data_IF_905880661120
#
_entry.id   IF_905880661120
#
_cell.length_a   1.000
_cell.length_b   1.000
_cell.length_c   1.000
_cell.angle_alpha   90.00
_cell.angle_beta   90.00
_cell.angle_gamma   90.00
#
_symmetry.space_group_name_H-M   'P 1'
#
loop_
_entity.id
_entity.type
_entity.pdbx_description
1 polymer ?
#
# COMPACT_ATOMS: atom_id res chain seq x y z
N UNK A 1 -11.55 -8.48 -33.38
CA UNK A 1 -11.29 -9.27 -31.93
C UNK A 1 -12.06 -10.51 -31.85
N UNK A 2 -11.88 -11.83 -32.04
CA UNK A 2 -12.62 -12.79 -32.41
C UNK A 2 -13.67 -13.16 -31.32
N UNK A 3 -14.69 -13.41 -31.02
CA UNK A 3 -15.76 -13.79 -29.66
C UNK A 3 -15.24 -14.80 -28.82
N UNK A 4 -14.46 -15.96 -29.41
CA UNK A 4 -13.59 -16.94 -28.01
C UNK A 4 -13.11 -15.86 -27.11
N UNK A 5 -11.99 -14.69 -27.65
CA UNK A 5 -11.11 -13.44 -26.80
C UNK A 5 -12.43 -13.04 -25.17
N UNK A 6 -13.62 -12.96 -26.14
CA UNK A 6 -13.72 -11.79 -25.05
C UNK A 6 -14.49 -12.96 -24.11
N UNK A 7 -15.39 -14.09 -24.45
CA UNK A 7 -15.46 -15.11 -23.69
C UNK A 7 -14.87 -15.38 -22.75
N UNK A 8 -13.76 -15.81 -22.78
CA UNK A 8 -12.49 -16.09 -22.04
C UNK A 8 -11.76 -15.26 -20.96
N UNK A 9 -11.60 -14.24 -21.56
CA UNK A 9 -11.65 -12.65 -20.70
C UNK A 9 -12.95 -12.40 -19.36
N UNK A 10 -13.89 -12.82 -19.85
CA UNK A 10 -15.12 -12.70 -18.86
C UNK A 10 -15.09 -13.94 -18.18
N UNK A 11 -14.89 -15.62 -18.77
CA UNK A 11 -15.34 -15.98 -17.45
C UNK A 11 -13.40 -16.12 -16.66
N UNK A 12 -12.13 -15.77 -16.94
CA UNK A 12 -11.27 -15.25 -16.16
C UNK A 12 -11.58 -14.63 -15.19
N UNK A 13 -12.20 -13.29 -15.51
CA UNK A 13 -13.16 -12.28 -15.09
C UNK A 13 -13.69 -12.84 -13.92
N UNK A 14 -14.83 -13.69 -14.19
CA UNK A 14 -15.92 -14.57 -13.41
C UNK A 14 -14.85 -15.40 -12.62
N UNK A 15 -13.88 -16.16 -12.91
CA UNK A 15 -12.94 -17.02 -11.69
C UNK A 15 -12.15 -16.00 -11.33
N UNK A 16 -11.79 -14.93 -11.69
CA UNK A 16 -10.95 -14.04 -10.73
C UNK A 16 -12.12 -13.24 -9.70
N UNK A 17 -12.36 -12.76 -9.45
CA UNK A 17 -13.98 -12.09 -8.51
C UNK A 17 -13.61 -11.01 -9.62
N UNK A 18 -14.32 -10.66 -10.54
CA UNK A 18 -14.86 -9.18 -11.56
C UNK A 18 -14.88 -8.15 -10.03
N UNK A 19 -14.67 -7.17 -10.62
CA UNK A 19 -15.49 -5.48 -9.28
C UNK A 19 -15.31 -6.11 -8.05
N UNK A 20 -16.38 -7.60 -7.22
CA UNK A 20 -15.98 -7.57 -6.13
C UNK A 20 -15.04 -9.12 -5.68
N UNK A 21 -14.04 -8.58 -6.33
CA UNK A 21 -12.46 -9.17 -5.68
C UNK A 21 -13.11 -9.94 -4.78
N UNK A 22 -13.64 -10.89 -3.96
CA UNK A 22 -14.29 -11.93 -2.68
C UNK A 22 -12.61 -11.86 -2.31
N UNK A 23 -11.93 -10.53 -1.48
CA UNK A 23 -10.95 -10.95 -0.60
C UNK A 23 -10.80 -12.32 0.35
N UNK A 24 -9.93 -13.15 0.03
CA UNK A 24 -9.67 -13.99 0.97
C UNK A 24 -9.25 -13.86 2.73
N UNK A 25 -9.62 -14.92 2.89
CA UNK A 25 -9.97 -14.38 5.05
C UNK A 25 -8.79 -13.81 5.43
N UNK A 26 -7.42 -14.62 4.45
CA UNK A 26 -6.28 -13.82 4.92
C UNK A 26 -5.58 -12.47 4.50
N UNK A 27 -6.41 -11.93 3.56
CA UNK A 27 -6.11 -10.40 2.58
C UNK A 27 -7.51 -9.86 3.52
N UNK A 28 -8.39 -10.24 4.00
CA UNK A 28 -9.36 -9.60 5.62
C UNK A 28 -8.33 -9.57 6.48
N UNK A 29 -7.92 -10.58 6.93
CA UNK A 29 -7.47 -10.39 8.48
C UNK A 29 -6.01 -9.18 8.73
N UNK A 30 -5.38 -9.60 6.86
CA UNK A 30 -4.22 -8.28 6.97
C UNK A 30 -4.74 -6.78 7.05
N UNK A 31 -5.92 -6.81 6.16
CA UNK A 31 -6.57 -5.25 6.47
C UNK A 31 -7.47 -4.97 7.54
N UNK A 32 -7.94 -5.75 8.25
CA UNK A 32 -8.40 -5.80 9.87
C UNK A 32 -7.37 -5.47 10.83
N UNK A 33 -6.28 -6.02 10.49
CA UNK A 33 -5.30 -5.99 11.43
C UNK A 33 -4.45 -4.67 11.37
N UNK A 34 -4.74 -4.27 10.07
CA UNK A 34 -3.89 -2.56 9.96
C UNK A 34 -5.11 -1.94 10.58
N UNK A 35 -6.25 -1.86 10.28
CA UNK A 35 -7.18 -1.20 10.40
C UNK A 35 -6.92 -0.72 12.17
N UNK A 36 -6.99 -1.78 12.83
CA UNK A 36 -6.85 -1.49 14.10
C UNK A 36 -5.48 -1.01 14.50
N UNK A 37 -4.61 -1.25 14.02
CA UNK A 37 -3.09 -1.06 14.26
C UNK A 37 -2.84 0.80 14.02
N UNK A 38 -3.68 1.21 13.20
CA UNK A 38 -3.63 2.38 12.73
C UNK A 38 -4.93 3.59 13.71
N UNK A 39 -6.14 2.83 14.29
CA UNK A 39 -6.31 3.08 14.85
C UNK A 39 -5.94 3.31 16.51
N UNK A 40 -4.90 2.26 16.62
CA UNK A 40 -4.19 2.29 18.05
C UNK A 40 -3.22 3.50 17.87
N UNK A 41 -2.54 3.53 16.44
CA UNK A 41 -1.73 4.76 16.14
C UNK A 41 -2.25 6.05 16.24
N UNK A 42 -3.49 6.37 15.99
CA UNK A 42 -4.12 7.42 16.12
C UNK A 42 -4.03 7.90 17.86
N UNK A 43 -4.85 6.99 18.59
CA UNK A 43 -4.98 7.21 20.44
C UNK A 43 -3.89 7.78 20.58
N UNK A 44 -2.72 6.98 20.21
CA UNK A 44 -1.22 7.35 20.81
C UNK A 44 -0.86 8.08 20.64
N UNK A 45 -0.69 8.71 19.23
CA UNK A 45 -0.84 10.23 19.03
C UNK A 45 -1.36 11.21 19.90
N UNK A 46 -2.45 11.06 19.71
CA UNK A 46 -3.24 12.08 20.95
C UNK A 46 -2.25 11.84 22.09
N UNK A 47 -2.26 10.99 22.80
CA UNK A 47 -1.86 10.96 24.03
C UNK A 47 -0.45 11.56 23.96
N UNK A 48 0.47 11.40 23.11
CA UNK A 48 2.21 11.38 22.69
C UNK A 48 1.95 13.43 22.41
N UNK A 49 0.89 13.61 21.89
CA UNK A 49 1.04 14.91 21.46
C UNK A 49 -0.75 15.76 21.61
N UNK A 50 -0.44 16.13 23.05
CA UNK A 50 -2.00 16.27 23.51
C UNK A 50 -2.22 17.89 23.50
N UNK A 51 -1.53 18.72 22.94
CA UNK A 51 -1.59 20.08 22.14
C UNK A 51 -2.09 19.82 20.82
N UNK A 52 -1.96 19.28 20.35
CA UNK A 52 -1.95 18.81 18.52
C UNK A 52 -3.83 18.35 18.85
N UNK A 53 -4.43 18.83 17.57
CA UNK A 53 -5.94 18.29 17.33
C UNK A 53 -5.48 17.57 16.30
N UNK A 54 -6.27 16.16 16.19
CA UNK A 54 -5.58 14.77 15.47
C UNK A 54 -7.22 14.54 14.69
N UNK A 55 -7.68 14.25 13.70
CA UNK A 55 -8.65 13.39 13.32
C UNK A 55 -8.00 12.08 12.17
N UNK A 56 -8.70 11.52 12.26
CA UNK A 56 -9.29 10.23 11.60
C UNK A 56 -9.56 10.10 10.60
N UNK A 57 -9.86 9.80 9.36
CA UNK A 57 -10.41 9.65 8.23
C UNK A 57 -10.37 8.39 7.17
N UNK A 58 -11.39 7.61 6.93
CA UNK A 58 -11.35 6.35 6.59
C UNK A 58 -11.11 6.56 4.82
N UNK A 59 -11.83 8.20 3.95
CA UNK A 59 -11.39 8.09 2.56
C UNK A 59 -10.97 9.76 2.37
N UNK A 60 -10.63 9.91 1.26
CA UNK A 60 -10.44 11.43 0.60
C UNK A 60 -11.12 11.70 -0.64
N UNK A 61 -12.28 12.57 -1.04
CA UNK A 61 -13.04 12.43 -2.26
C UNK A 61 -11.89 12.96 -2.94
N UNK A 62 -12.00 12.64 -4.63
CA UNK A 62 -11.44 13.19 -5.96
C UNK A 62 -11.88 14.65 -5.33
N UNK A 63 -12.91 15.00 -5.36
CA UNK A 63 -12.95 16.68 -5.32
C UNK A 63 -12.04 16.85 -4.81
N UNK A 64 -11.53 16.70 -3.34
CA UNK A 64 -10.26 17.17 -2.43
C UNK A 64 -9.30 17.44 -3.10
N UNK A 65 -8.83 16.34 -3.53
CA UNK A 65 -7.11 15.88 -4.62
C UNK A 65 -7.62 17.37 -5.43
N UNK A 66 -8.72 17.19 -6.13
CA UNK A 66 -8.47 17.97 -7.32
C UNK A 66 -8.55 19.83 -7.16
N UNK A 67 -9.08 20.18 -5.45
CA UNK A 67 -9.13 21.50 -5.34
C UNK A 67 -7.84 21.63 -4.82
N UNK A 68 -6.94 20.92 -4.37
CA UNK A 68 -5.65 21.16 -3.65
C UNK A 68 -4.39 20.99 -5.15
N UNK A 69 -4.69 20.26 -6.29
CA UNK A 69 -4.10 20.32 -7.30
C UNK A 69 -4.12 21.62 -8.23
N UNK A 70 -5.17 22.52 -7.81
CA UNK A 70 -6.03 23.54 -8.61
C UNK A 70 -5.51 24.60 -7.60
N UNK A 71 -5.36 24.83 -6.35
CA UNK A 71 -4.92 25.64 -5.40
C UNK A 71 -3.49 26.09 -5.81
N UNK A 72 -2.26 24.51 -6.37
CA UNK A 72 -1.22 24.61 -6.65
C UNK A 72 -0.59 24.76 -7.88
N UNK A 73 -1.59 24.55 -9.17
CA UNK A 73 -1.78 25.60 -10.08
C UNK A 73 -2.84 25.01 -10.88
N UNK A 74 -3.15 26.26 -11.54
CA UNK A 74 -4.86 26.57 -12.08
C UNK A 74 -4.94 25.25 -13.26
N UNK A 75 -3.65 24.92 -13.98
CA UNK A 75 -4.14 23.93 -15.00
C UNK A 75 -3.85 22.55 -14.50
N UNK A 76 -3.94 22.13 -12.98
CA UNK A 76 -4.44 20.83 -12.43
C UNK A 76 -5.68 20.95 -11.98
N UNK A 77 -5.89 19.91 -11.82
CA UNK A 77 -7.37 18.95 -10.66
C UNK A 77 -8.82 19.99 -11.27
N UNK A 78 -8.67 19.93 -13.03
CA UNK A 78 -10.07 20.47 -13.67
C UNK A 78 -11.04 19.63 -13.55
N UNK A 79 -11.11 18.34 -13.88
CA UNK A 79 -12.38 17.64 -14.64
C UNK A 79 -12.53 16.70 -13.42
N UNK A 80 -13.79 16.48 -12.71
CA UNK A 80 -14.06 15.67 -12.03
C UNK A 80 -15.28 14.41 -12.89
N UNK A 81 -15.28 13.42 -13.57
CA UNK A 81 -16.36 12.96 -14.35
C UNK A 81 -17.64 12.34 -13.35
N UNK A 82 -16.89 11.73 -12.00
CA UNK A 82 -17.81 11.03 -10.89
C UNK A 82 -17.90 12.11 -9.88
N UNK A 83 -18.81 12.65 -9.49
CA UNK A 83 -18.48 13.74 -8.08
C UNK A 83 -18.79 12.78 -6.94
N UNK A 84 -18.96 11.55 -6.71
CA UNK A 84 -18.65 10.77 -5.51
C UNK A 84 -17.56 10.04 -5.41
N UNK A 85 -16.65 10.12 -6.59
CA UNK A 85 -15.74 9.16 -6.67
C UNK A 85 -14.59 9.42 -5.75
N UNK A 86 -14.10 8.69 -5.28
CA UNK A 86 -13.06 8.80 -3.98
C UNK A 86 -12.22 7.38 -3.54
N UNK A 87 -11.28 7.76 -2.99
CA UNK A 87 -10.29 6.97 -2.00
C UNK A 87 -10.14 6.04 -1.28
N UNK A 88 -10.01 5.00 -0.48
CA UNK A 88 -10.38 4.35 0.78
C UNK A 88 -9.11 3.50 1.25
N UNK A 89 -8.01 4.00 1.43
CA UNK A 89 -6.81 3.29 1.86
C UNK A 89 -7.03 2.31 3.32
N UNK A 90 -7.32 1.00 3.12
CA UNK A 90 -7.45 -0.14 4.34
C UNK A 90 -7.38 0.56 5.75
N UNK A 91 -6.03 1.59 5.97
CA UNK A 91 -6.47 1.60 7.11
C UNK A 91 -6.29 2.91 7.91
N UNK A 92 -7.05 3.54 6.51
CA UNK A 92 -7.43 5.16 6.92
C UNK A 92 -6.32 6.09 6.29
N UNK A 93 -6.89 7.49 6.67
CA UNK A 93 -5.38 8.23 6.73
C UNK A 93 -5.52 9.01 8.21
N UNK A 94 -4.78 9.72 8.97
CA UNK A 94 -4.14 10.76 10.11
C UNK A 94 -4.05 11.90 9.58
N UNK A 95 -4.92 12.46 10.38
CA UNK A 95 -4.54 14.20 10.41
C UNK A 95 -3.87 14.73 11.24
N UNK A 96 -3.34 16.22 11.28
CA UNK A 96 -3.15 17.06 12.46
C UNK A 96 -3.39 18.34 12.01
N UNK A 97 -3.86 19.04 12.75
CA UNK A 97 -4.21 20.55 12.01
C UNK A 97 -2.74 21.35 13.03
N UNK A 98 -2.23 22.23 11.54
CA UNK A 98 -1.60 23.37 11.65
C UNK A 98 -2.12 24.91 12.75
N UNK A 99 -1.10 25.55 12.79
CA UNK A 99 -1.39 26.39 13.56
C UNK A 99 -2.44 27.63 12.73
N UNK A 100 -2.41 27.38 11.10
CA UNK A 100 -3.80 28.25 10.31
C UNK A 100 -4.93 27.12 10.54
N UNK A 101 -4.93 26.17 10.66
CA UNK A 101 -6.54 25.57 11.13
C UNK A 101 -6.22 24.24 10.03
N UNK A 102 -5.09 24.36 8.88
CA UNK A 102 -5.43 23.48 8.22
C UNK A 102 -5.28 22.13 8.63
N UNK A 103 -5.67 21.02 7.78
CA UNK A 103 -5.50 19.32 7.86
C UNK A 103 -4.24 19.10 7.23
N UNK A 104 -3.04 18.79 8.29
CA UNK A 104 -2.14 18.48 7.67
C UNK A 104 -2.12 16.49 7.88
N UNK A 105 -2.13 15.90 6.38
CA UNK A 105 -1.50 13.96 6.27
C UNK A 105 -0.78 13.69 7.46
N UNK A 106 -0.66 13.36 8.13
CA UNK A 106 0.59 12.79 8.63
C UNK A 106 1.14 11.01 8.48
N UNK A 107 -0.15 10.47 8.32
CA UNK A 107 -0.76 8.96 8.07
C UNK A 107 -0.79 8.31 6.94
N UNK A 108 -0.62 7.63 5.89
CA UNK A 108 -1.70 6.83 5.74
C UNK A 108 -0.90 5.49 4.82
N UNK A 109 -1.88 4.95 5.44
CA UNK A 109 -1.48 3.34 5.41
C UNK A 109 -2.33 2.52 4.33
N UNK A 110 -2.25 0.76 3.77
CA UNK A 110 -2.76 0.05 2.96
C UNK A 110 -1.94 -1.14 2.93
N UNK A 111 -2.60 -1.89 3.06
CA UNK A 111 -2.46 -3.17 2.86
C UNK A 111 -2.92 -4.22 1.73
N UNK A 112 -2.07 -5.04 1.16
CA UNK A 112 -1.95 -6.23 0.08
C UNK A 112 -1.51 -7.38 0.15
N UNK A 113 -2.01 -8.03 0.32
CA UNK A 113 -2.16 -9.50 0.03
C UNK A 113 -1.38 -10.04 -0.95
N UNK A 114 -0.82 -11.04 -1.18
CA UNK A 114 -0.83 -11.93 -2.88
C UNK A 114 0.24 -12.89 -2.79
N UNK A 115 -0.95 -14.27 -2.81
CA UNK A 115 0.18 -15.29 -2.59
C UNK A 115 -0.16 -16.45 -1.48
N UNK A 116 -0.38 -17.09 -1.30
CA UNK A 116 -1.06 -18.49 -0.60
C UNK A 116 0.11 -19.52 -0.37
N UNK A 117 1.13 -19.45 -1.15
CA UNK A 117 1.60 -20.41 -1.50
C UNK A 117 2.11 -21.29 0.10
N UNK A 118 2.51 -20.24 0.95
CA UNK A 118 2.75 -21.24 2.23
C UNK A 118 1.59 -22.08 2.90
N UNK A 119 0.77 -21.36 2.86
CA UNK A 119 -0.78 -22.03 3.11
C UNK A 119 -0.93 -23.61 2.67
N UNK A 120 -1.04 -23.10 0.94
CA UNK A 120 -1.40 -24.47 0.46
C UNK A 120 -0.40 -25.25 0.63
N UNK A 121 0.81 -25.21 0.63
CA UNK A 121 2.11 -26.37 0.55
C UNK A 121 1.96 -26.85 2.03
N UNK A 122 1.53 -25.76 3.41
CA UNK A 122 1.58 -26.66 4.48
C UNK A 122 0.31 -27.79 4.45
N UNK A 123 -1.10 -27.47 3.77
CA UNK A 123 -2.00 -28.14 3.72
C UNK A 123 -1.74 -29.51 2.93
N UNK A 124 -0.69 -29.85 1.78
CA UNK A 124 -0.57 -30.44 1.24
C UNK A 124 -1.49 -30.40 -0.12
N UNK A 125 -2.00 -29.09 -0.18
CA UNK A 125 -2.98 -28.24 -1.98
C UNK A 125 -2.09 -28.44 -2.83
N UNK A 126 -2.13 -28.74 -4.01
CA UNK A 126 -1.62 -28.82 -5.24
C UNK A 126 -2.56 -27.71 -6.12
N UNK A 127 -1.99 -26.70 -7.04
CA UNK A 127 -2.90 -25.53 -7.53
C UNK A 127 -2.63 -25.72 -9.23
N UNK A 128 -2.94 -24.65 -9.55
CA UNK A 128 -2.61 -24.63 -11.09
C UNK A 128 -3.91 -25.47 -11.65
N UNK A 129 -4.19 -25.23 -13.00
CA UNK A 129 -5.26 -25.51 -13.82
C UNK A 129 -5.88 -26.99 -13.67
N UNK A 130 -4.58 -28.20 -13.31
CA UNK A 130 -4.63 -29.69 -13.51
C UNK A 130 -4.29 -29.92 -11.92
N UNK A 131 -4.35 -29.19 -11.01
CA UNK A 131 -4.15 -29.28 -9.63
C UNK A 131 -3.03 -29.84 -9.41
N UNK A 132 -1.88 -29.66 -10.56
CA UNK A 132 -0.78 -30.83 -10.02
C UNK A 132 0.96 -29.36 -9.69
N UNK A 133 0.38 -28.33 -9.02
CA UNK A 133 1.68 -27.64 -8.76
C UNK A 133 1.86 -27.46 -7.44
N UNK A 134 2.66 -27.31 -6.94
CA UNK A 134 3.27 -26.84 -5.36
C UNK A 134 2.96 -24.90 -5.56
N UNK A 135 3.28 -24.54 -6.46
CA UNK A 135 3.15 -22.60 -6.37
C UNK A 135 2.47 -22.55 -7.42
N UNK A 136 1.75 -21.61 -6.88
CA UNK A 136 0.73 -20.64 -8.68
C UNK A 136 1.15 -19.53 -8.66
N UNK A 137 1.58 -19.51 -10.53
CA UNK A 137 1.69 -18.49 -11.22
C UNK A 137 0.93 -17.14 -10.71
N UNK A 138 2.13 -15.83 -10.07
CA UNK A 138 1.74 -15.20 -9.61
C UNK A 138 0.73 -13.95 -10.74
N UNK A 139 -0.59 -13.12 -10.25
CA UNK A 139 -1.32 -12.74 -10.66
C UNK A 139 -0.93 -11.29 -11.07
N UNK A 140 -1.12 -10.29 -11.30
CA UNK A 140 -0.99 -8.61 -11.42
C UNK A 140 -1.68 -7.78 -10.31
N UNK A 141 -2.56 -8.31 -9.87
CA UNK A 141 -3.60 -7.28 -9.29
C UNK A 141 -3.12 -6.01 -7.91
N UNK A 142 -1.48 -6.72 -7.85
CA UNK A 142 -0.96 -5.86 -6.84
C UNK A 142 -0.72 -4.36 -7.85
N UNK A 143 -0.53 -4.50 -9.06
CA UNK A 143 0.24 -2.62 -9.42
C UNK A 143 -0.90 -1.88 -8.89
N UNK A 144 -2.26 -2.14 -8.83
CA UNK A 144 -3.42 -1.17 -8.72
C UNK A 144 -2.83 -0.57 -7.35
N UNK A 145 -2.09 -0.91 -6.58
CA UNK A 145 -1.24 -0.16 -5.40
C UNK A 145 -1.41 1.49 -5.71
N UNK A 146 -0.44 1.73 -6.81
CA UNK A 146 -0.10 2.81 -7.62
C UNK A 146 -1.03 3.74 -7.96
N UNK A 147 -2.20 3.19 -7.94
CA UNK A 147 -3.54 4.30 -7.88
C UNK A 147 -3.72 4.86 -6.77
N UNK A 148 -3.69 4.67 -5.44
CA UNK A 148 -3.67 5.00 -4.41
C UNK A 148 -2.73 6.03 -3.78
N UNK A 149 -1.52 5.46 -4.15
CA UNK A 149 -0.37 5.99 -3.56
C UNK A 149 0.08 7.47 -4.55
N UNK A 150 -0.71 7.58 -6.47
CA UNK A 150 -0.65 8.82 -6.63
C UNK A 150 -1.43 9.33 -6.72
N UNK A 151 -2.50 9.21 -5.80
CA UNK A 151 -3.69 10.20 -5.40
C UNK A 151 -3.29 10.94 -4.59
N UNK A 152 -2.58 10.50 -3.01
CA UNK A 152 -2.05 10.72 -1.99
C UNK A 152 -1.30 11.29 -2.90
N UNK A 153 -0.09 11.15 -3.39
CA UNK A 153 1.01 12.33 -3.74
C UNK A 153 0.90 13.57 -4.42
N UNK A 154 -0.59 13.60 -5.38
CA UNK A 154 -1.30 14.58 -5.97
C UNK A 154 -1.70 15.31 -4.58
N UNK A 155 -2.16 14.92 -3.81
CA UNK A 155 -3.16 15.55 -2.35
C UNK A 155 -1.73 16.28 -1.71
N UNK A 156 -0.30 16.00 -1.50
CA UNK A 156 0.22 15.67 -1.06
C UNK A 156 1.57 17.19 -1.81
N UNK A 157 1.04 17.35 -3.19
CA UNK A 157 2.13 17.44 -4.05
C UNK A 157 3.16 18.80 -3.22
N UNK A 158 2.28 19.83 -2.70
CA UNK A 158 3.04 20.66 -1.99
C UNK A 158 3.60 20.06 -0.36
N UNK A 159 3.39 19.49 -0.03
CA UNK A 159 4.49 18.65 1.10
C UNK A 159 5.54 18.58 1.12
N UNK A 160 6.18 18.70 2.14
CA UNK A 160 7.58 18.28 2.20
C UNK A 160 7.81 17.13 2.99
N UNK A 161 6.86 16.58 3.38
CA UNK A 161 6.91 14.66 3.99
C UNK A 161 5.46 14.13 2.93
N UNK A 162 6.19 12.81 2.82
CA UNK A 162 4.90 11.74 1.99
C UNK A 162 4.66 10.36 2.85
N UNK A 163 3.47 10.44 4.19
CA UNK A 163 3.67 9.85 5.13
C UNK A 163 3.08 8.49 4.53
N UNK A 164 3.05 7.92 3.20
CA UNK A 164 2.74 6.70 2.69
C UNK A 164 2.97 5.43 3.26
N UNK A 165 2.70 4.25 3.70
CA UNK A 165 3.28 2.99 3.91
C UNK A 165 1.94 2.09 3.05
N UNK A 166 2.95 1.17 2.49
CA UNK A 166 2.14 -0.21 2.29
C UNK A 166 2.83 -1.16 3.08
N UNK A 167 2.24 -2.24 3.54
CA UNK A 167 2.58 -3.17 4.31
C UNK A 167 2.30 -4.28 3.27
N UNK A 168 3.13 -5.36 2.18
CA UNK A 168 2.87 -6.17 1.41
C UNK A 168 3.43 -7.37 2.17
N UNK A 169 2.03 -8.64 1.91
CA UNK A 169 2.01 -9.38 2.89
C UNK A 169 1.86 -10.78 1.61
N UNK A 170 2.54 -12.25 1.55
CA UNK A 170 2.41 -13.29 1.55
C UNK A 170 3.66 -13.81 0.46
N UNK A 171 3.24 -14.96 -0.40
CA UNK A 171 4.51 -15.86 -0.90
C UNK A 171 5.14 -15.01 -2.50
N UNK A 172 4.16 -13.82 -3.20
CA UNK A 172 4.91 -13.52 -3.57
C UNK A 172 5.45 -12.28 -3.70
N UNK A 173 5.48 -11.63 -2.31
CA UNK A 173 6.39 -10.50 -1.78
C UNK A 173 7.83 -11.54 -0.68
N UNK A 174 7.86 -12.33 -1.01
CA UNK A 174 9.12 -13.43 -0.50
C UNK A 174 10.55 -12.41 -0.91
N UNK A 175 11.42 -11.88 0.36
CA UNK A 175 12.88 -11.39 -0.19
C UNK A 175 13.53 -11.79 0.55
N UNK A 176 13.16 -13.27 0.67
CA UNK A 176 14.53 -14.22 1.29
C UNK A 176 13.88 -15.55 0.72
N UNK A 177 14.55 -16.94 0.52
CA UNK A 177 14.38 -18.06 0.51
C UNK A 177 13.25 -18.19 1.75
N UNK A 178 12.16 -18.70 1.53
CA UNK A 178 11.25 -19.24 2.71
C UNK A 178 11.20 -20.98 2.40
N UNK A 179 11.32 -21.58 3.24
CA UNK A 179 11.44 -22.89 3.54
C UNK A 179 9.89 -23.44 3.83
N UNK A 180 9.64 -24.10 3.04
CA UNK A 180 7.84 -25.22 3.48
C UNK A 180 7.77 -26.18 3.82
N UNK A 181 7.48 -26.82 4.63
CA UNK A 181 7.48 -28.25 4.53
C UNK A 181 5.62 -28.65 4.23
N UNK A 182 5.90 -29.69 3.36
CA UNK A 182 4.27 -30.51 3.29
C UNK A 182 4.09 -31.58 4.10
N UNK A 183 2.83 -32.10 4.32
CA UNK A 183 2.46 -32.64 5.27
C UNK A 183 3.07 -34.30 5.01
N UNK A 184 3.80 -34.80 4.10
CA UNK A 184 4.84 -36.14 3.84
C UNK A 184 5.91 -35.79 4.27
N UNK A 185 6.42 -34.32 4.37
CA UNK A 185 7.88 -34.15 4.64
C UNK A 185 8.59 -33.73 3.67
N UNK A 186 8.32 -33.52 2.29
CA UNK A 186 8.56 -33.17 1.43
C UNK A 186 8.93 -31.46 1.18
N UNK A 187 10.43 -30.88 1.28
CA UNK A 187 10.33 -29.25 1.51
C UNK A 187 10.34 -28.72 -0.39
N UNK A 188 9.60 -27.63 0.19
CA UNK A 188 9.47 -26.66 -1.01
C UNK A 188 9.60 -25.70 -0.72
N UNK A 189 10.75 -24.89 -1.37
CA UNK A 189 11.54 -23.40 -1.54
C UNK A 189 10.41 -22.23 -2.53
N UNK A 190 9.76 -21.20 -1.62
CA UNK A 190 9.75 -19.89 -2.10
C UNK A 190 10.71 -18.84 -2.26
N UNK A 191 11.36 -18.98 -3.67
CA UNK A 191 12.48 -18.11 -3.90
C UNK A 191 12.44 -16.92 -4.20
N UNK A 192 12.82 -15.63 -3.97
CA UNK A 192 12.77 -14.26 -3.96
C UNK A 192 13.20 -14.14 -5.36
N UNK A 193 14.42 -14.86 -5.95
CA UNK A 193 14.55 -14.13 -7.27
C UNK A 193 13.29 -14.96 -8.66
N UNK A 194 12.47 -15.20 -8.26
CA UNK A 194 11.58 -16.37 -9.13
C UNK A 194 10.70 -15.36 -9.46
N UNK A 195 10.93 -15.00 -10.64
CA UNK A 195 10.06 -14.08 -11.82
C UNK A 195 8.44 -14.70 -11.83
N UNK A 196 8.55 -16.17 -11.79
CA UNK A 196 6.89 -16.74 -11.91
C UNK A 196 6.28 -16.30 -10.81
N UNK A 197 6.64 -15.91 -9.68
CA UNK A 197 5.90 -15.49 -8.02
C UNK A 197 6.39 -14.41 -7.93
N UNK A 198 7.57 -14.02 -8.12
CA UNK A 198 7.57 -12.46 -7.26
C UNK A 198 7.05 -11.08 -8.16
N UNK A 199 5.93 -10.69 -6.73
CA UNK A 199 6.07 -9.48 -7.40
C UNK A 199 6.27 -8.07 -7.23
N UNK A 200 7.40 -8.40 -5.98
CA UNK A 200 8.08 -6.88 -5.19
C UNK A 200 7.86 -6.15 -6.56
N UNK A 201 9.23 -6.08 -7.48
CA UNK A 201 9.09 -5.05 -8.77
C UNK A 201 7.97 -4.56 -9.42
N UNK A 202 6.98 -4.74 -9.30
CA UNK A 202 5.56 -3.99 -9.62
C UNK A 202 5.18 -3.20 -8.55
N UNK A 203 5.98 -3.15 -7.35
CA UNK A 203 5.44 -2.24 -6.27
C UNK A 203 6.68 -1.02 -6.64
N UNK A 204 7.94 -1.48 -6.70
CA UNK A 204 9.05 -0.79 -6.31
C UNK A 204 9.47 0.93 -7.15
N UNK A 205 8.91 0.40 -8.10
CA UNK A 205 8.43 1.77 -8.57
C UNK A 205 8.02 3.35 -8.07
N UNK A 206 7.07 2.72 -6.55
CA UNK A 206 6.63 3.72 -6.12
C UNK A 206 7.76 4.13 -5.10
N UNK A 207 8.55 3.97 -5.02
CA UNK A 207 9.78 4.16 -3.97
C UNK A 207 11.10 4.27 -4.83
N UNK A 208 10.66 4.75 -6.17
CA UNK A 208 11.88 4.80 -7.03
C UNK A 208 13.26 3.58 -6.83
N UNK A 209 12.80 2.60 -6.55
CA UNK A 209 13.56 1.46 -6.39
C UNK A 209 14.85 1.41 -5.42
N UNK A 210 13.93 2.16 -4.84
CA UNK A 210 15.18 2.35 -3.03
C UNK A 210 14.90 1.20 -2.03
N UNK A 211 15.46 1.47 -1.13
CA UNK A 211 15.75 0.21 -0.49
C UNK A 211 14.11 -0.62 0.46
N UNK A 212 13.43 -1.08 0.34
CA UNK A 212 12.48 -1.25 0.81
C UNK A 212 12.62 -1.88 2.68
N UNK A 213 11.63 -1.99 3.60
CA UNK A 213 11.47 -2.01 4.64
C UNK A 213 12.43 -0.65 5.24
N UNK A 214 11.59 0.53 5.00
CA UNK A 214 12.08 1.54 5.47
C UNK A 214 10.90 2.62 5.18
N UNK A 215 11.31 3.45 6.18
CA UNK A 215 10.48 4.99 6.38
C UNK A 215 10.80 5.71 5.40
N UNK A 216 10.83 6.15 4.35
CA UNK A 216 10.56 7.24 3.19
C UNK A 216 10.06 8.48 3.55
N UNK A 217 9.45 8.60 5.03
CA UNK A 217 8.06 9.74 4.75
C UNK A 217 8.72 11.16 4.85
N UNK A 218 10.49 11.86 4.64
CA UNK A 218 10.95 12.68 4.00
C UNK A 218 11.13 12.60 3.24
N UNK A 219 10.26 13.56 2.35
CA UNK A 219 10.82 13.71 0.55
C UNK A 219 12.17 14.21 0.38
N UNK A 220 12.70 13.22 -0.88
CA UNK A 220 14.21 13.64 -0.90
C UNK A 220 14.48 14.43 -2.56
N UNK A 221 15.20 15.94 -2.73
CA UNK A 221 15.12 16.71 -3.52
C UNK A 221 16.68 16.63 -4.05
N UNK A 222 16.54 16.61 -5.34
CA UNK A 222 17.67 16.06 -6.64
C UNK A 222 17.39 17.07 -7.33
N UNK A 223 18.80 17.74 -7.66
CA UNK A 223 19.14 18.88 -8.57
C UNK A 223 19.66 18.39 -9.44
N UNK A 224 19.06 18.52 -10.59
CA UNK A 224 19.90 18.41 -11.80
C UNK A 224 20.04 19.66 -12.86
N UNK A 225 21.10 19.47 -13.71
CA UNK A 225 21.00 20.68 -14.69
C UNK A 225 20.60 21.99 -14.92
N UNK A 226 19.08 21.31 -14.92
CA UNK A 226 17.73 22.49 -15.22
C UNK A 226 16.88 23.07 -14.36
N UNK A 227 17.26 21.98 -13.19
CA UNK A 227 16.35 22.56 -11.87
C UNK A 227 16.54 21.29 -10.68
N UNK A 228 15.51 21.56 -9.63
CA UNK A 228 15.26 21.05 -8.46
C UNK A 228 14.19 20.35 -8.65
N UNK A 229 14.47 18.60 -8.39
CA UNK A 229 12.72 17.96 -8.35
C UNK A 229 13.13 17.18 -7.18
N UNK A 230 11.31 17.16 -6.61
CA UNK A 230 10.84 16.74 -5.52
C UNK A 230 10.66 15.22 -5.34
N UNK A 231 10.75 14.31 -4.94
CA UNK A 231 10.60 12.93 -5.03
C UNK A 231 9.51 12.62 -3.82
N UNK A 232 8.62 11.82 -4.24
CA UNK A 232 7.92 11.53 -3.10
C UNK A 232 7.46 9.83 -2.81
N UNK A 233 8.20 9.36 -2.38
CA UNK A 233 8.72 8.08 -2.31
C UNK A 233 7.68 7.27 -1.12
N UNK A 234 7.48 6.32 -1.29
CA UNK A 234 6.41 5.57 -0.48
C UNK A 234 6.89 4.41 0.16
N UNK A 235 6.87 4.83 1.63
CA UNK A 235 7.53 3.58 2.56
C UNK A 235 6.67 2.07 2.35
N UNK A 236 7.67 1.52 1.28
CA UNK A 236 7.26 -0.30 1.17
C UNK A 236 8.11 -1.40 2.04
N UNK A 237 6.48 -1.67 3.08
CA UNK A 237 7.37 -2.98 3.92
C UNK A 237 6.93 -4.35 3.38
N UNK A 238 7.62 -5.25 3.25
CA UNK A 238 7.59 -6.14 2.60
C UNK A 238 8.19 -7.61 2.86
N UNK A 239 7.02 -8.82 3.29
CA UNK A 239 7.54 -10.34 3.53
C UNK A 239 6.67 -10.53 2.99
N UNK A 240 7.28 -12.47 3.24
CA UNK A 240 6.08 -13.55 3.38
C UNK A 240 5.19 -13.80 4.49
N UNK A 241 5.50 -13.93 5.50
CA UNK A 241 5.02 -13.69 7.01
C UNK A 241 4.01 -12.73 7.37
N UNK A 242 2.94 -13.20 7.78
CA UNK A 242 1.90 -12.34 8.49
C UNK A 242 2.52 -11.11 9.10
N UNK A 243 2.05 -10.48 8.97
CA UNK A 243 2.16 -8.98 9.66
C UNK A 243 1.50 -8.70 11.36
N UNK A 244 2.43 -8.98 11.86
CA UNK A 244 1.78 -8.42 14.14
C UNK A 244 1.43 -6.99 13.92
N UNK A 245 0.64 -7.16 14.52
CA UNK A 245 -0.54 -5.68 14.77
C UNK A 245 1.03 -4.77 15.77
N UNK A 246 1.27 -5.17 16.50
CA UNK A 246 2.50 -4.31 16.91
C UNK A 246 3.72 -3.66 16.15
N UNK A 247 4.13 -4.89 15.44
CA UNK A 247 4.81 -4.11 14.13
C UNK A 247 4.58 -3.43 13.49
N UNK A 248 3.50 -3.42 12.64
CA UNK A 248 2.64 -2.48 11.79
C UNK A 248 2.40 -0.86 12.66
N UNK A 249 1.83 -1.05 13.70
CA UNK A 249 1.78 0.00 14.73
C UNK A 249 3.21 1.10 15.16
N UNK A 250 4.61 -0.16 15.43
CA UNK A 250 5.95 0.61 15.73
C UNK A 250 6.20 1.36 13.84
N UNK A 251 5.92 0.74 13.28
CA UNK A 251 5.87 1.58 11.88
C UNK A 251 5.66 2.56 11.65
N UNK A 252 4.16 2.24 11.66
CA UNK A 252 3.17 3.63 11.46
C UNK A 252 3.44 4.97 12.30
N UNK A 253 3.66 4.94 13.93
CA UNK A 253 4.15 5.53 14.44
C UNK A 253 5.37 6.12 14.37
N UNK A 254 6.58 5.96 13.89
CA UNK A 254 7.75 6.28 13.04
C UNK A 254 7.27 6.94 12.24
N UNK A 255 6.85 6.84 11.26
CA UNK A 255 6.27 7.16 10.30
C UNK A 255 5.78 8.32 10.20
N UNK A 256 4.69 8.34 11.19
CA UNK A 256 3.84 9.62 11.80
C UNK A 256 4.70 10.65 12.57
N UNK A 257 5.58 10.27 13.50
CA UNK A 257 6.39 11.04 14.03
C UNK A 257 7.14 12.07 13.45
N UNK A 258 7.94 11.20 12.14
CA UNK A 258 8.38 11.84 11.05
C UNK A 258 7.82 12.71 10.59
N UNK A 259 6.53 12.68 10.05
CA UNK A 259 6.11 13.77 9.46
C UNK A 259 5.63 15.10 10.15
N UNK A 260 5.10 14.49 11.83
CA UNK A 260 4.88 15.38 12.42
C UNK A 260 6.60 16.70 12.59
N UNK A 261 7.85 16.22 12.92
CA UNK A 261 8.94 16.70 12.86
C UNK A 261 9.10 17.24 11.95
N UNK A 262 8.58 17.41 10.33
CA UNK A 262 9.21 17.77 9.10
C UNK A 262 8.11 19.17 9.67
N UNK A 263 6.47 18.58 9.51
CA UNK A 263 5.55 20.10 9.84
C UNK A 263 5.83 21.05 11.21
N UNK A 264 6.59 20.76 12.43
CA UNK A 264 7.08 21.53 13.63
C UNK A 264 8.67 22.41 12.79
N UNK A 265 8.92 21.45 11.84
CA UNK A 265 10.41 22.77 11.01
C UNK A 265 9.91 23.92 10.56
N UNK A 266 8.29 23.38 10.03
CA UNK A 266 8.08 24.87 8.91
C UNK A 266 7.04 25.80 9.58
N UNK A 267 7.22 25.96 11.06
CA UNK A 267 6.08 26.74 11.64
C UNK A 267 5.01 25.99 12.51
#
# INVERSE_FOLDING_TARGET
MSKGQTKRLTEQHIASGGANETLSEEAKGHENALLRASKSVFEKLKKKYPNYKFRFREFIRKKEINKKLNSINKRLGKKLFVKESKIKPDGGLIEVQDRDGKWRVILVSEAKFQGKDVENIRAGILVGKDKNQDLMIAGNAIERVHKNINEIRNFMLDELHFPYVVFLQGSNFATQIVQVYKPDGTLVEIRPDSGAMNRIDRVTAANYCMKINRNYCRNIFISHKKGLVMLQAASIYARCEPWKEEEMQKIMMDIANTSIGILNQLG
#
